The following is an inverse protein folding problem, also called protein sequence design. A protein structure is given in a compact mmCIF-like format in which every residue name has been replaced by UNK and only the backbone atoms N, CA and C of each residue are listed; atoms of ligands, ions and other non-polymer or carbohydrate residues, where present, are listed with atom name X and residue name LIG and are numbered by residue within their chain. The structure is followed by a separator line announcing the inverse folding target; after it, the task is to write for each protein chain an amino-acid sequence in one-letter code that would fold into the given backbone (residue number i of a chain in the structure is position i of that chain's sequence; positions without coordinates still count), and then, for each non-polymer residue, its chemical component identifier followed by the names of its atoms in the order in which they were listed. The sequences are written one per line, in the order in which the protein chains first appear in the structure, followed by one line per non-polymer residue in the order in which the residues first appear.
data_IF_133496737517
#
_entry.id   IF_133496737517
#
_cell.length_a   1.000
_cell.length_b   1.000
_cell.length_c   1.000
_cell.angle_alpha   90.00
_cell.angle_beta   90.00
_cell.angle_gamma   90.00
#
_symmetry.space_group_name_H-M   'P 1'
#
loop_
_entity.id
_entity.type
_entity.pdbx_description
1 polymer ?
#
# COMPACT_ATOMS: atom_id res chain seq x y z
N UNK A 1 -16.91 19.90 18.72
CA UNK A 1 -16.73 18.56 18.27
C UNK A 1 -15.85 18.22 17.06
N UNK A 2 -14.34 18.67 17.90
CA UNK A 2 -12.92 19.30 17.58
C UNK A 2 -12.02 18.03 17.17
N UNK A 3 -12.03 17.80 16.07
CA UNK A 3 -10.79 16.85 15.42
C UNK A 3 -9.86 17.52 14.47
N UNK A 4 -9.60 18.57 14.31
CA UNK A 4 -8.45 19.14 13.47
C UNK A 4 -7.25 18.24 14.05
N UNK A 5 -7.64 16.62 12.83
CA UNK A 5 -6.23 15.68 13.17
C UNK A 5 -5.61 16.30 11.81
N UNK A 6 -4.42 16.87 12.28
CA UNK A 6 -2.91 17.20 11.69
C UNK A 6 -2.33 16.26 9.90
N UNK A 7 -2.40 17.19 9.24
CA UNK A 7 -1.51 16.73 8.38
C UNK A 7 -0.02 16.05 8.94
N UNK A 8 -0.13 14.72 9.19
CA UNK A 8 1.05 13.88 9.12
C UNK A 8 0.74 13.34 7.64
N UNK A 9 2.21 13.24 7.43
CA UNK A 9 2.32 12.14 6.14
C UNK A 9 2.03 10.50 6.44
N UNK A 10 0.87 10.33 7.14
CA UNK A 10 0.52 9.00 7.39
C UNK A 10 0.17 8.16 5.76
N UNK A 11 0.97 7.23 5.67
CA UNK A 11 0.73 6.22 4.63
C UNK A 11 -0.95 6.72 4.32
N UNK A 12 -1.38 6.83 3.36
CA UNK A 12 -3.35 6.94 3.41
C UNK A 12 -3.68 5.60 4.16
N UNK A 13 -4.45 6.15 5.54
CA UNK A 13 -5.41 5.29 5.87
C UNK A 13 -5.42 4.05 5.45
N UNK A 14 -5.02 2.91 5.84
CA UNK A 14 -5.41 1.87 5.36
C UNK A 14 -4.43 1.00 4.72
N UNK A 15 -3.31 1.81 4.25
CA UNK A 15 -2.31 1.29 3.13
C UNK A 15 -1.16 0.95 4.43
N UNK A 16 -0.78 1.04 5.18
CA UNK A 16 0.43 0.33 6.15
C UNK A 16 -0.31 -0.34 6.87
N UNK A 17 -1.59 -0.90 6.73
CA UNK A 17 -2.40 -2.11 7.31
C UNK A 17 -2.52 -2.88 6.07
N UNK A 18 -2.68 -2.32 4.75
CA UNK A 18 -2.69 -3.20 3.59
C UNK A 18 -1.58 -3.93 3.42
N UNK A 19 -0.51 -3.11 3.66
CA UNK A 19 1.40 -3.80 3.51
C UNK A 19 1.59 -4.19 4.81
N UNK A 20 1.22 -4.76 5.69
CA UNK A 20 1.11 -5.43 6.87
C UNK A 20 0.53 -6.60 6.41
N UNK A 21 -0.96 -6.68 5.77
CA UNK A 21 -1.84 -8.27 5.65
C UNK A 21 -1.05 -8.16 4.07
N UNK A 22 0.30 -7.42 3.22
CA UNK A 22 1.05 -8.77 2.35
C UNK A 22 1.47 -9.86 2.82
N UNK A 23 1.20 -10.75 2.37
CA UNK A 23 2.56 -11.80 3.06
C UNK A 23 3.86 -11.60 2.05
N UNK A 24 4.57 -12.45 2.75
CA UNK A 24 6.16 -11.71 3.00
C UNK A 24 6.89 -12.45 1.30
N UNK A 25 5.88 -13.05 0.44
CA UNK A 25 6.54 -13.48 -0.66
C UNK A 25 6.24 -12.15 -1.84
N UNK A 26 5.12 -11.58 -1.67
CA UNK A 26 4.64 -10.55 -1.98
C UNK A 26 5.58 -9.45 -1.72
N UNK A 27 5.85 -8.94 -0.41
CA UNK A 27 6.94 -7.99 0.23
C UNK A 27 7.86 -7.78 -0.45
N UNK A 28 8.51 -9.38 -0.73
CA UNK A 28 9.70 -9.41 -1.33
C UNK A 28 9.73 -9.68 -2.93
N UNK A 29 8.82 -9.59 -3.87
CA UNK A 29 8.71 -9.54 -4.69
C UNK A 29 8.51 -7.80 -5.30
N UNK A 30 8.09 -7.38 -4.15
CA UNK A 30 8.36 -5.88 -4.69
C UNK A 30 9.44 -4.92 -4.48
N UNK A 31 9.58 -3.81 -5.39
CA UNK A 31 11.07 -3.22 -5.22
C UNK A 31 10.85 -2.08 -4.34
N UNK A 32 11.41 -1.21 -3.60
CA UNK A 32 11.49 -0.46 -2.68
C UNK A 32 10.65 1.03 -3.13
N UNK A 33 10.88 0.99 -4.28
CA UNK A 33 9.97 2.00 -5.58
C UNK A 33 8.45 1.97 -5.34
N UNK A 34 7.77 0.72 -5.26
CA UNK A 34 6.84 -0.38 -5.58
C UNK A 34 6.32 0.08 -4.39
N UNK A 35 7.03 -0.36 -2.99
CA UNK A 35 6.44 -0.22 -1.58
C UNK A 35 6.52 1.02 -1.44
N UNK A 36 7.03 2.06 -1.68
CA UNK A 36 7.06 3.63 -1.61
C UNK A 36 6.04 4.27 -2.43
N UNK A 37 5.29 3.59 -3.55
CA UNK A 37 4.47 3.75 -4.40
C UNK A 37 2.83 3.45 -3.31
N UNK A 38 2.80 2.10 -3.32
CA UNK A 38 2.04 1.49 -2.41
C UNK A 38 1.70 2.34 -1.09
N UNK A 39 2.75 2.52 -0.46
CA UNK A 39 2.32 3.58 0.88
C UNK A 39 2.10 4.91 0.82
N UNK A 40 2.46 5.46 -0.18
CA UNK A 40 2.60 7.02 -0.38
C UNK A 40 2.19 7.52 -2.10
N UNK A 41 2.11 6.77 -2.62
CA UNK A 41 1.19 7.52 -3.90
C UNK A 41 -0.10 7.01 -4.25
N UNK A 42 -1.00 7.75 -4.80
CA UNK A 42 -2.47 7.52 -5.33
C UNK A 42 -2.39 6.38 -6.38
N UNK A 43 -1.11 6.64 -7.18
CA UNK A 43 -1.41 6.06 -8.97
C UNK A 43 -0.50 4.92 -8.81
N UNK A 44 -0.56 3.28 -8.43
CA UNK A 44 0.31 2.19 -8.80
C UNK A 44 0.55 2.05 -9.79
N UNK A 45 1.99 1.86 -10.65
CA UNK A 45 2.43 1.46 -11.52
C UNK A 45 1.42 0.43 -11.60
N UNK A 46 1.67 -0.12 -13.23
CA UNK A 46 0.54 -1.20 -13.50
C UNK A 46 1.30 -2.20 -12.87
N UNK A 47 2.70 -2.80 -12.96
CA UNK A 47 3.64 -3.79 -12.67
C UNK A 47 2.96 -4.30 -10.70
N UNK A 48 3.30 -3.24 -10.20
CA UNK A 48 2.56 -3.21 -8.53
C UNK A 48 1.39 -3.81 -8.40
N UNK A 49 0.52 -3.14 -9.64
CA UNK A 49 -0.82 -3.30 -9.70
C UNK A 49 -1.13 -5.10 -10.11
N UNK A 50 -0.60 -5.12 -10.84
CA UNK A 50 -0.64 -6.68 -11.72
C UNK A 50 -0.29 -7.44 -9.88
N UNK A 51 0.58 -7.35 -9.37
CA UNK A 51 1.53 -8.23 -8.26
C UNK A 51 0.32 -8.17 -7.16
N UNK A 52 -0.38 -7.03 -7.04
CA UNK A 52 -1.54 -6.74 -6.07
C UNK A 52 -2.95 -7.82 -6.32
N UNK A 53 -2.77 -7.63 -7.36
CA UNK A 53 -4.48 -7.57 -8.20
C UNK A 53 -4.58 -9.45 -8.12
N UNK A 54 -3.49 -10.08 -7.97
CA UNK A 54 -3.81 -11.59 -7.63
C UNK A 54 -3.91 -12.14 -5.73
N UNK A 55 -3.77 -11.00 -5.33
CA UNK A 55 -3.85 -11.14 -3.97
C UNK A 55 -4.97 -10.36 -3.27
N UNK A 56 -5.51 -9.25 -4.06
CA UNK A 56 -6.83 -8.39 -3.32
C UNK A 56 -7.79 -8.98 -3.97
N UNK A 57 -7.81 -9.99 -5.00
CA UNK A 57 -9.25 -10.97 -5.77
C UNK A 57 -8.77 -12.71 -5.19
N UNK A 58 -8.95 -12.68 -4.16
CA UNK A 58 -8.60 -13.77 -3.63
C UNK A 58 -8.54 -14.31 -2.57
N UNK A 59 -9.49 -14.31 -1.68
CA UNK A 59 -10.51 -15.27 -0.82
C UNK A 59 -11.82 -14.76 0.06
#
# INVERSE_FOLDING_TARGET
MDKNITLRKEPKQGRMEALRELPDHILRSLDKEEIRAFLFEDDWPDSLAEKLKDYVIGN
#
